data_IF_982959160810
#
_entry.id   IF_982959160810
#
_cell.length_a   1.000
_cell.length_b   1.000
_cell.length_c   1.000
_cell.angle_alpha   90.00
_cell.angle_beta   90.00
_cell.angle_gamma   90.00
#
_symmetry.space_group_name_H-M   'P 1'
#
loop_
_entity.id
_entity.type
_entity.pdbx_description
1 polymer ?
#
# COMPACT_ATOMS: atom_id res chain seq x y z
N UNK A 1 -10.45 -22.85 -0.30
CA UNK A 1 -9.81 -21.03 0.13
C UNK A 1 -11.57 -20.16 -0.20
N UNK A 2 -11.79 -20.11 -1.35
CA UNK A 2 -12.89 -18.82 -1.66
C UNK A 2 -14.46 -19.46 -0.84
N UNK A 3 -14.72 -20.56 -0.53
CA UNK A 3 -15.93 -21.15 -0.10
C UNK A 3 -15.68 -20.97 1.47
N UNK A 4 -14.50 -20.85 2.30
CA UNK A 4 -13.98 -20.61 3.83
C UNK A 4 -14.47 -19.03 3.65
N UNK A 5 -13.62 -18.19 2.67
CA UNK A 5 -13.80 -17.14 2.96
C UNK A 5 -15.49 -16.58 2.75
N UNK A 6 -16.11 -16.96 1.90
CA UNK A 6 -17.66 -16.67 1.67
C UNK A 6 -18.55 -17.25 3.38
N UNK A 7 -18.34 -18.27 3.80
CA UNK A 7 -18.84 -18.67 5.02
C UNK A 7 -18.03 -18.07 6.32
N UNK A 8 -17.22 -17.33 6.23
CA UNK A 8 -16.76 -16.57 7.27
C UNK A 8 -17.10 -15.25 7.06
N UNK A 9 -17.62 -14.51 6.26
CA UNK A 9 -18.14 -13.29 5.85
C UNK A 9 -19.68 -13.84 5.86
N UNK A 10 -20.21 -14.83 5.91
CA UNK A 10 -21.42 -15.26 5.95
C UNK A 10 -22.28 -15.09 7.86
N UNK A 11 -21.21 -15.83 8.15
CA UNK A 11 -21.62 -16.04 9.79
C UNK A 11 -21.39 -14.73 10.66
N UNK A 12 -20.23 -13.87 9.72
CA UNK A 12 -20.25 -12.51 10.67
C UNK A 12 -21.45 -11.37 10.17
N UNK A 13 -22.11 -11.64 8.80
CA UNK A 13 -23.52 -11.09 9.07
C UNK A 13 -24.29 -11.56 9.57
N UNK A 14 -24.68 -12.98 9.57
CA UNK A 14 -25.59 -13.88 10.95
C UNK A 14 -25.17 -12.91 12.56
N UNK A 15 -23.93 -13.06 12.80
CA UNK A 15 -23.53 -12.74 14.19
C UNK A 15 -22.40 -11.55 14.24
N UNK A 16 -22.55 -10.10 13.78
CA UNK A 16 -21.51 -9.42 13.73
C UNK A 16 -21.02 -8.77 15.14
N UNK A 17 -19.67 -8.82 15.11
CA UNK A 17 -19.43 -8.89 16.45
C UNK A 17 -19.45 -7.52 17.21
N UNK A 18 -19.74 -6.56 17.29
CA UNK A 18 -20.37 -4.99 17.45
C UNK A 18 -21.95 -4.87 17.42
N UNK A 19 -22.37 -4.85 18.64
CA UNK A 19 -23.58 -4.99 18.25
C UNK A 19 -24.38 -2.93 18.42
N UNK A 20 -23.26 -1.94 18.61
CA UNK A 20 -23.64 -0.68 18.58
C UNK A 20 -23.88 -0.30 17.43
N UNK A 21 -22.83 -1.36 16.43
CA UNK A 21 -23.67 -0.40 14.82
C UNK A 21 -23.67 -1.45 14.19
N UNK A 22 -24.87 -2.39 14.57
CA UNK A 22 -24.98 -4.01 13.75
C UNK A 22 -25.39 -3.86 12.91
N UNK A 23 -26.58 -2.76 12.13
CA UNK A 23 -26.92 -2.24 10.64
C UNK A 23 -25.68 -1.91 10.30
N UNK A 24 -24.98 -1.07 10.50
CA UNK A 24 -23.99 -0.71 9.23
C UNK A 24 -22.97 -1.76 8.90
N UNK A 25 -22.89 -2.57 9.90
CA UNK A 25 -21.84 -3.56 9.77
C UNK A 25 -22.49 -5.02 8.94
N UNK A 26 -23.95 -5.09 9.24
CA UNK A 26 -24.18 -5.75 8.24
C UNK A 26 -24.67 -5.75 7.02
N UNK A 27 -24.71 -3.94 6.95
CA UNK A 27 -24.56 -3.58 5.46
C UNK A 27 -23.17 -3.82 4.68
N UNK A 28 -22.25 -3.28 5.33
CA UNK A 28 -20.98 -3.90 4.82
C UNK A 28 -20.40 -5.28 4.80
N UNK A 29 -20.83 -5.87 5.24
CA UNK A 29 -20.82 -7.63 5.12
C UNK A 29 -21.68 -7.97 3.60
N UNK A 30 -22.72 -7.46 3.47
CA UNK A 30 -23.69 -7.88 2.66
C UNK A 30 -23.01 -7.06 1.31
N UNK A 31 -22.52 -6.19 1.06
CA UNK A 31 -21.67 -5.92 -0.03
C UNK A 31 -20.64 -6.74 -0.10
N UNK A 32 -19.49 -6.61 1.02
CA UNK A 32 -18.79 -7.89 0.96
C UNK A 32 -18.98 -9.41 0.26
N UNK A 33 -20.48 -9.59 0.51
CA UNK A 33 -20.87 -11.07 -0.57
C UNK A 33 -21.62 -10.57 -1.37
N UNK A 34 -21.71 -9.42 -1.92
CA UNK A 34 -22.09 -9.45 -3.46
C UNK A 34 -20.48 -9.10 -4.42
N UNK A 35 -19.86 -8.41 -3.69
CA UNK A 35 -18.49 -8.19 -4.70
C UNK A 35 -17.87 -9.57 -4.40
N UNK A 36 -18.05 -10.50 -3.68
CA UNK A 36 -17.53 -11.73 -3.57
C UNK A 36 -18.23 -13.08 -4.43
N UNK A 37 -19.58 -12.98 -4.98
CA UNK A 37 -20.40 -14.01 -5.85
C UNK A 37 -20.27 -12.98 -7.19
N UNK A 38 -19.98 -11.82 -6.98
CA UNK A 38 -19.49 -11.04 -8.79
C UNK A 38 -18.39 -11.32 -9.16
N UNK A 39 -17.38 -12.08 -8.31
CA UNK A 39 -15.92 -11.63 -8.26
C UNK A 39 -15.50 -13.43 -8.58
N UNK A 40 -16.78 -14.10 -8.33
CA UNK A 40 -16.63 -15.63 -8.44
C UNK A 40 -18.56 -15.97 -9.40
N UNK A 41 -18.48 -15.84 -10.04
CA UNK A 41 -19.77 -16.60 -10.85
C UNK A 41 -20.29 -17.76 -10.66
N UNK A 42 -18.98 -18.67 -10.73
CA UNK A 42 -18.81 -20.03 -11.49
C UNK A 42 -18.92 -21.03 -9.29
N UNK A 43 -18.81 -20.27 -8.26
CA UNK A 43 -18.51 -21.14 -7.72
C UNK A 43 -19.91 -21.08 -6.92
N UNK A 44 -20.25 -22.47 -6.80
CA UNK A 44 -21.62 -22.66 -5.91
C UNK A 44 -21.35 -22.81 -4.28
N UNK A 45 -21.46 -21.23 -3.96
CA UNK A 45 -22.13 -21.12 -2.64
C UNK A 45 -23.22 -21.51 -2.13
N UNK A 46 -23.22 -22.50 -1.32
CA UNK A 46 -24.34 -22.69 -0.62
C UNK A 46 -25.22 -22.03 -0.07
N UNK A 47 -25.85 -21.90 -0.02
CA UNK A 47 -27.53 -21.47 0.65
C UNK A 47 -27.66 -22.42 1.89
N UNK A 48 -27.30 -22.55 3.12
CA UNK A 48 -27.38 -23.15 3.85
C UNK A 48 -28.93 -22.92 4.54
N UNK A 49 -29.28 -24.53 4.25
CA UNK A 49 -30.40 -25.03 5.01
C UNK A 49 -31.27 -24.06 6.00
N UNK A 50 -32.44 -24.52 5.52
CA UNK A 50 -34.04 -24.49 6.17
C UNK A 50 -34.52 -26.33 6.06
N UNK A 51 -34.03 -26.78 7.23
CA UNK A 51 -34.62 -27.87 7.20
C UNK A 51 -36.20 -27.69 7.44
N UNK A 52 -36.78 -28.77 6.42
CA UNK A 52 -38.40 -29.07 6.50
C UNK A 52 -38.55 -30.22 5.99
N UNK A 53 -38.49 -31.80 6.55
CA UNK A 53 -39.03 -32.91 6.16
C UNK A 53 -40.07 -33.28 5.57
N UNK A 54 -40.36 -33.34 4.61
CA UNK A 54 -42.20 -33.79 4.14
C UNK A 54 -41.63 -34.80 3.04
N UNK A 55 -41.77 -36.23 3.21
CA UNK A 55 -42.14 -37.30 2.37
C UNK A 55 -43.51 -36.83 1.79
N UNK A 56 -44.04 -37.38 0.37
CA UNK A 56 -43.67 -38.76 -0.21
C UNK A 56 -44.71 -38.25 -0.96
N UNK A 57 -45.12 -39.35 -2.24
CA UNK A 57 -44.32 -40.97 -2.60
C UNK A 57 -43.61 -40.27 -4.38
N UNK A 58 -43.13 -41.44 -4.96
CA UNK A 58 -42.99 -41.75 -6.08
C UNK A 58 -44.50 -42.00 -7.25
N UNK A 59 -44.48 -41.82 -8.52
CA UNK A 59 -45.21 -42.24 -9.40
C UNK A 59 -43.91 -42.67 -10.69
N UNK A 60 -44.49 -44.48 -11.05
CA UNK A 60 -43.38 -45.10 -11.72
C UNK A 60 -44.06 -44.78 -12.75
N UNK A 61 -43.15 -44.47 -13.89
CA UNK A 61 -43.61 -45.10 -15.37
C UNK A 61 -42.65 -45.23 -16.03
N UNK A 62 -42.39 -45.85 -17.17
CA UNK A 62 -40.94 -46.82 -17.66
C UNK A 62 -40.94 -46.14 -19.15
N UNK A 63 -40.18 -45.32 -19.61
CA UNK A 63 -39.33 -45.22 -20.41
C UNK A 63 -38.16 -45.42 -21.17
N UNK A 64 -38.40 -47.02 -22.02
CA UNK A 64 -36.81 -47.13 -22.99
C UNK A 64 -36.72 -46.46 -23.86
N UNK A 65 -35.11 -45.84 -23.22
CA UNK A 65 -34.82 -45.44 -24.26
C UNK A 65 -33.00 -45.76 -24.54
N UNK A 66 -32.84 -46.09 -25.56
CA UNK A 66 -31.65 -46.46 -26.34
C UNK A 66 -30.51 -45.98 -25.57
N UNK A 67 -29.44 -45.83 -25.62
CA UNK A 67 -28.14 -45.76 -25.42
C UNK A 67 -27.68 -44.84 -26.70
N UNK A 68 -28.02 -43.21 -26.14
CA UNK A 68 -26.89 -42.14 -27.05
C UNK A 68 -25.52 -42.57 -27.62
N UNK A 69 -24.67 -42.62 -28.32
CA UNK A 69 -23.12 -42.60 -28.51
C UNK A 69 -22.54 -41.55 -27.44
N UNK A 70 -21.50 -42.11 -27.00
CA UNK A 70 -20.85 -41.53 -25.77
C UNK A 70 -20.27 -40.09 -26.75
N UNK A 71 -20.23 -39.17 -25.96
CA UNK A 71 -19.49 -38.17 -26.39
C UNK A 71 -17.87 -38.51 -26.52
N UNK A 72 -17.68 -37.36 -27.36
CA UNK A 72 -15.53 -37.67 -26.98
C UNK A 72 -15.81 -36.28 -26.69
N UNK A 73 -15.12 -36.05 -25.07
CA UNK A 73 -14.42 -35.00 -24.79
C UNK A 73 -13.69 -33.98 -25.73
N UNK A 74 -13.86 -33.16 -26.33
CA UNK A 74 -13.23 -31.96 -27.02
C UNK A 74 -12.86 -31.17 -26.12
N UNK A 75 -11.44 -31.74 -25.70
CA UNK A 75 -10.48 -30.29 -25.23
C UNK A 75 -10.34 -29.09 -25.67
N UNK A 76 -11.05 -28.18 -25.46
CA UNK A 76 -11.13 -26.97 -25.95
C UNK A 76 -9.83 -26.34 -25.10
N UNK A 77 -8.76 -26.34 -26.21
CA UNK A 77 -7.78 -25.46 -25.43
C UNK A 77 -8.27 -24.14 -24.55
N UNK A 78 -7.62 -24.20 -23.29
CA UNK A 78 -7.60 -23.14 -22.27
C UNK A 78 -6.88 -21.67 -23.04
N UNK A 79 -7.52 -21.13 -24.01
CA UNK A 79 -7.13 -19.29 -23.93
C UNK A 79 -6.65 -18.64 -23.02
N UNK A 80 -5.71 -18.91 -22.58
CA UNK A 80 -5.32 -17.68 -21.55
C UNK A 80 -5.74 -16.24 -22.15
N UNK A 81 -6.58 -15.53 -21.10
CA UNK A 81 -6.92 -14.10 -21.56
C UNK A 81 -5.66 -13.68 -22.16
N UNK A 82 -5.60 -13.36 -23.35
CA UNK A 82 -3.81 -12.61 -23.49
C UNK A 82 -4.32 -11.32 -23.39
N UNK A 83 -3.83 -10.64 -21.99
CA UNK A 83 -3.29 -9.36 -22.03
C UNK A 83 -3.32 -8.60 -23.45
N UNK A 84 -3.75 -7.96 -24.01
CA UNK A 84 -2.59 -7.15 -24.75
C UNK A 84 -2.14 -6.08 -24.36
N UNK A 85 -0.61 -6.23 -25.03
CA UNK A 85 0.44 -5.50 -24.64
C UNK A 85 0.28 -3.93 -24.76
N UNK A 86 0.63 -3.52 -23.63
CA UNK A 86 0.16 -1.66 -23.69
C UNK A 86 1.90 -0.98 -23.71
N UNK A 87 2.65 -1.66 -24.03
CA UNK A 87 4.16 -1.32 -23.82
C UNK A 87 4.12 -0.19 -24.62
N UNK A 88 4.18 0.14 -25.98
CA UNK A 88 3.55 1.45 -26.88
C UNK A 88 2.53 2.54 -25.81
N UNK A 89 1.14 2.09 -25.28
CA UNK A 89 1.00 3.31 -24.88
C UNK A 89 1.57 3.53 -23.61
N UNK A 90 2.54 2.94 -22.43
CA UNK A 90 3.06 3.15 -21.33
C UNK A 90 4.44 4.30 -22.02
N UNK A 91 4.56 3.53 -23.18
CA UNK A 91 5.92 4.84 -23.92
C UNK A 91 5.58 5.69 -24.10
N UNK A 92 4.49 6.12 -24.71
CA UNK A 92 3.44 7.37 -25.07
C UNK A 92 3.48 8.47 -24.15
N UNK A 93 3.23 7.58 -23.13
CA UNK A 93 2.69 8.56 -21.89
C UNK A 93 3.47 9.89 -21.70
N UNK A 94 3.16 11.28 -21.43
CA UNK A 94 3.93 12.36 -21.09
C UNK A 94 3.53 12.85 -19.99
N UNK A 95 2.66 12.39 -18.73
CA UNK A 95 2.72 12.47 -17.92
C UNK A 95 1.98 11.25 -17.20
N UNK A 96 1.50 11.57 -15.63
CA UNK A 96 0.98 10.37 -14.91
C UNK A 96 -0.63 9.93 -15.13
N UNK A 97 -1.04 10.91 -15.63
CA UNK A 97 -2.89 10.53 -15.90
C UNK A 97 -2.82 9.70 -17.21
N UNK A 98 -1.59 9.99 -17.88
CA UNK A 98 -1.70 9.09 -19.30
C UNK A 98 -1.69 7.76 -19.39
N UNK A 99 -1.03 7.46 -17.83
CA UNK A 99 -1.04 6.01 -17.98
C UNK A 99 -1.67 4.76 -17.80
N UNK A 100 -1.80 3.64 -18.18
CA UNK A 100 -3.13 2.75 -18.67
C UNK A 100 -2.99 2.55 -17.26
N UNK A 101 -4.72 1.40 -16.49
CA UNK A 101 -5.13 0.79 -15.92
C UNK A 101 -3.67 0.17 -15.00
N UNK A 102 -3.15 -0.10 -14.33
CA UNK A 102 -1.45 -0.80 -13.98
C UNK A 102 -2.45 -2.22 -13.68
N UNK A 103 -3.76 -2.23 -13.02
CA UNK A 103 -3.82 -3.70 -12.48
C UNK A 103 -4.33 -4.39 -13.76
N UNK A 104 -4.51 -3.74 -15.05
CA UNK A 104 -4.79 -4.63 -16.27
C UNK A 104 -3.53 -4.79 -17.35
N UNK A 105 -2.68 -4.93 -16.59
CA UNK A 105 -1.26 -4.38 -17.78
C UNK A 105 -0.74 -6.52 -17.18
N UNK A 106 -0.12 -6.91 -18.23
CA UNK A 106 0.57 -8.06 -17.84
C UNK A 106 2.09 -7.50 -16.75
N UNK A 107 2.44 -8.72 -16.71
CA UNK A 107 3.44 -8.79 -16.10
C UNK A 107 5.04 -7.74 -16.52
N UNK A 108 5.11 -7.97 -17.42
CA UNK A 108 6.11 -7.44 -18.60
C UNK A 108 5.74 -6.40 -18.71
N UNK A 109 4.73 -5.91 -18.62
CA UNK A 109 4.39 -4.42 -18.95
C UNK A 109 4.33 -3.43 -17.75
N UNK A 110 3.83 -4.07 -16.50
CA UNK A 110 4.03 -3.49 -15.35
C UNK A 110 5.15 -3.10 -14.95
N UNK A 111 6.39 -3.57 -15.64
CA UNK A 111 7.75 -3.40 -15.12
C UNK A 111 8.25 -2.04 -16.51
N UNK A 112 7.80 -1.96 -17.47
CA UNK A 112 7.60 -0.66 -18.17
C UNK A 112 6.72 0.46 -17.53
N UNK A 113 5.83 0.11 -16.77
CA UNK A 113 4.97 1.18 -16.51
C UNK A 113 5.80 1.66 -15.45
N UNK A 114 6.47 0.99 -14.35
CA UNK A 114 7.23 1.39 -13.26
C UNK A 114 8.32 2.05 -13.30
N UNK A 115 9.00 1.61 -14.47
CA UNK A 115 10.12 2.23 -15.04
C UNK A 115 9.83 4.00 -15.89
N UNK A 116 8.43 3.91 -16.62
CA UNK A 116 8.04 4.89 -16.85
C UNK A 116 7.58 5.89 -16.20
N UNK A 117 7.33 5.60 -14.79
CA UNK A 117 6.62 6.44 -13.40
C UNK A 117 7.86 6.89 -13.18
N UNK A 118 8.90 6.38 -12.56
CA UNK A 118 10.26 6.40 -12.32
C UNK A 118 10.91 8.05 -12.97
N UNK A 119 10.69 7.66 -14.17
CA UNK A 119 11.25 8.68 -15.59
C UNK A 119 10.42 9.84 -15.38
N UNK A 120 9.06 9.72 -14.92
CA UNK A 120 7.72 10.89 -14.67
C UNK A 120 8.17 11.87 -13.97
N UNK A 121 8.59 10.97 -13.14
CA UNK A 121 8.58 11.46 -11.54
C UNK A 121 10.43 12.13 -11.24
N UNK A 122 11.30 12.16 -11.96
CA UNK A 122 12.39 12.60 -11.71
C UNK A 122 12.22 14.39 -11.66
N UNK A 123 11.44 14.44 -12.88
CA UNK A 123 11.02 16.24 -13.40
C UNK A 123 9.82 17.01 -12.65
N UNK A 124 8.94 15.73 -12.07
CA UNK A 124 7.93 16.55 -11.07
C UNK A 124 8.53 17.36 -10.46
N UNK A 125 7.17 18.13 -10.05
CA UNK A 125 7.74 19.08 -8.87
C UNK A 125 7.30 18.60 -7.70
N UNK A 126 7.30 18.91 -6.33
CA UNK A 126 7.27 18.21 -5.66
C UNK A 126 5.13 18.03 -5.05
N UNK A 127 4.90 19.17 -5.50
CA UNK A 127 3.27 18.94 -5.55
C UNK A 127 2.50 17.80 -6.35
N UNK A 128 3.04 18.46 -8.33
CA UNK A 128 2.52 17.12 -8.70
C UNK A 128 2.72 15.91 -8.85
N UNK A 129 4.05 15.43 -8.28
CA UNK A 129 4.37 14.07 -7.54
C UNK A 129 3.57 13.75 -6.24
N UNK A 130 3.08 14.44 -5.42
CA UNK A 130 2.30 14.32 -4.42
C UNK A 130 1.06 13.61 -5.22
N UNK A 131 0.31 14.88 -6.07
CA UNK A 131 -1.04 14.07 -7.02
C UNK A 131 -1.14 12.88 -7.61
N UNK A 132 -0.11 12.89 -8.31
CA UNK A 132 0.56 12.07 -8.92
C UNK A 132 0.45 10.81 -8.47
N UNK A 133 1.15 10.34 -6.85
CA UNK A 133 1.56 9.35 -6.23
C UNK A 133 0.28 8.62 -5.64
N UNK A 134 -0.68 10.00 -5.14
CA UNK A 134 -2.12 9.13 -4.67
C UNK A 134 -2.85 8.61 -5.61
N UNK A 135 -2.67 9.11 -6.69
CA UNK A 135 -4.04 8.09 -7.89
C UNK A 135 -3.13 6.79 -8.14
N UNK A 136 -1.59 6.22 -8.14
CA UNK A 136 -0.63 4.90 -8.24
C UNK A 136 -1.59 3.88 -7.11
N UNK A 137 -1.42 2.57 -7.38
CA UNK A 137 -1.10 1.84 -6.46
C UNK A 137 -0.43 1.46 -5.61
N UNK A 138 -0.39 1.12 -4.48
CA UNK A 138 0.10 1.31 -3.45
C UNK A 138 1.89 0.73 -3.68
N UNK A 139 2.07 -0.13 -4.15
CA UNK A 139 3.23 -1.06 -4.61
C UNK A 139 3.91 -0.34 -5.81
N UNK A 140 3.52 0.41 -6.39
CA UNK A 140 4.34 1.36 -7.60
C UNK A 140 4.66 2.79 -6.78
N UNK A 141 3.83 3.44 -6.14
CA UNK A 141 4.11 4.31 -5.19
C UNK A 141 5.01 3.86 -4.39
N UNK A 142 5.64 2.92 -3.86
CA UNK A 142 6.46 2.03 -2.81
C UNK A 142 7.78 2.09 -3.35
N UNK A 143 7.77 1.40 -4.91
CA UNK A 143 8.92 1.78 -5.81
C UNK A 143 9.28 2.82 -6.44
N UNK A 144 8.75 4.10 -6.75
CA UNK A 144 8.62 5.31 -7.08
C UNK A 144 9.50 5.92 -6.13
N UNK A 145 8.66 6.37 -4.98
CA UNK A 145 9.19 7.06 -3.78
C UNK A 145 10.65 6.29 -3.30
N UNK A 146 11.22 4.57 -3.38
CA UNK A 146 12.40 4.18 -3.05
C UNK A 146 13.70 4.55 -4.34
N UNK A 147 13.11 4.66 -5.79
CA UNK A 147 13.43 5.25 -6.71
C UNK A 147 14.40 6.51 -6.46
N UNK A 148 14.16 7.24 -5.34
CA UNK A 148 14.77 8.66 -5.17
C UNK A 148 16.08 8.82 -3.84
N UNK A 149 16.00 7.15 -2.98
CA UNK A 149 16.75 6.99 -2.11
C UNK A 149 18.43 7.19 -3.17
N UNK A 150 19.24 7.90 -2.13
CA UNK A 150 20.74 7.40 -2.23
C UNK A 150 20.94 6.28 -2.27
N UNK A 151 22.42 6.14 -3.39
CA UNK A 151 22.55 5.06 -3.39
C UNK A 151 23.39 3.80 -2.54
N UNK A 152 22.64 3.13 -2.31
CA UNK A 152 22.52 2.28 -0.55
C UNK A 152 21.61 2.48 0.25
N UNK A 153 21.06 3.47 0.30
CA UNK A 153 19.86 3.70 1.38
C UNK A 153 18.82 2.70 1.22
N UNK A 154 18.23 2.14 2.35
CA UNK A 154 17.08 1.46 1.88
C UNK A 154 15.78 1.96 3.22
N UNK A 155 14.51 1.71 2.71
CA UNK A 155 13.44 2.02 3.81
C UNK A 155 13.91 1.16 5.17
N UNK A 156 13.45 1.79 6.40
CA UNK A 156 12.91 1.23 7.31
C UNK A 156 11.43 1.20 7.52
N UNK A 157 10.85 -0.17 7.99
CA UNK A 157 9.77 -0.11 8.38
C UNK A 157 9.28 0.14 9.75
N UNK A 158 7.97 0.29 10.13
CA UNK A 158 8.10 0.41 11.33
C UNK A 158 8.11 -0.51 12.66
N UNK A 159 7.94 -2.35 11.69
CA UNK A 159 8.69 -3.09 12.90
C UNK A 159 9.82 -2.97 13.42
N UNK A 160 11.01 -2.63 12.30
CA UNK A 160 12.02 -2.70 12.54
C UNK A 160 12.65 -1.91 13.86
N UNK A 161 11.74 -1.16 14.38
CA UNK A 161 12.32 0.25 14.96
C UNK A 161 11.68 -0.21 16.98
N UNK A 162 13.03 0.14 17.38
CA UNK A 162 13.27 0.19 19.04
C UNK A 162 13.42 1.35 19.09
N UNK A 163 13.44 1.60 20.57
CA UNK A 163 14.43 2.70 21.04
C UNK A 163 16.07 2.57 21.24
N UNK A 164 16.40 0.97 21.17
CA UNK A 164 17.74 0.74 20.72
C UNK A 164 18.23 0.93 19.30
N UNK A 165 16.85 0.36 18.47
CA UNK A 165 17.97 0.67 17.10
C UNK A 165 17.72 2.30 16.51
N UNK A 166 17.02 2.95 17.00
CA UNK A 166 17.30 4.58 16.82
C UNK A 166 18.22 5.28 17.78
N UNK A 167 18.96 4.48 18.52
CA UNK A 167 20.10 5.03 19.04
C UNK A 167 21.71 5.46 17.63
N UNK A 168 21.27 4.34 16.49
CA UNK A 168 21.55 4.31 15.26
C UNK A 168 21.61 5.16 14.50
N UNK A 169 20.51 5.99 15.02
CA UNK A 169 20.14 7.34 14.31
C UNK A 169 21.19 8.42 14.32
N UNK A 170 22.31 8.77 13.36
CA UNK A 170 23.57 9.73 13.93
C UNK A 170 23.22 10.63 12.58
N UNK A 171 23.07 10.99 11.94
CA UNK A 171 22.44 12.24 11.02
C UNK A 171 20.87 12.51 10.84
N UNK A 172 20.55 14.04 10.53
CA UNK A 172 19.41 13.94 9.75
C UNK A 172 20.31 14.74 8.25
N UNK A 173 19.78 14.06 7.03
CA UNK A 173 20.50 14.82 5.52
C UNK A 173 19.33 15.44 5.00
N UNK A 174 19.73 16.68 4.95
CA UNK A 174 19.07 18.07 4.11
C UNK A 174 19.79 18.10 3.30
N UNK A 175 19.08 17.41 2.43
CA UNK A 175 19.35 17.68 0.41
C UNK A 175 18.73 18.66 0.20
N UNK A 176 18.11 19.45 0.45
CA UNK A 176 17.32 21.14 0.28
C UNK A 176 18.41 21.97 -0.51
N UNK A 177 17.92 22.93 -1.13
CA UNK A 177 19.22 24.44 -1.40
C UNK A 177 19.09 25.45 -0.01
N UNK A 178 18.13 24.92 1.29
CA UNK A 178 18.28 25.73 2.38
C UNK A 178 18.98 24.76 3.68
N UNK A 179 20.14 24.84 3.81
CA UNK A 179 20.58 23.53 4.94
C UNK A 179 19.87 24.27 6.14
N UNK A 180 18.69 23.72 6.55
CA UNK A 180 18.62 23.88 7.76
C UNK A 180 19.23 23.24 8.81
N UNK A 181 19.39 21.94 8.57
CA UNK A 181 20.43 20.66 9.20
C UNK A 181 21.64 20.99 8.94
N UNK A 182 22.39 21.67 9.01
CA UNK A 182 24.25 21.68 8.97
C UNK A 182 24.78 21.46 9.93
N UNK A 183 25.28 20.61 10.23
CA UNK A 183 26.32 19.52 11.44
C UNK A 183 25.56 19.95 12.88
N UNK A 184 24.49 18.91 12.42
CA UNK A 184 23.82 18.83 13.71
C UNK A 184 23.71 17.29 14.21
N UNK A 185 23.56 17.85 15.32
CA UNK A 185 24.00 16.31 16.45
C UNK A 185 22.96 15.38 16.96
N UNK A 186 22.05 14.27 16.45
CA UNK A 186 20.90 14.16 16.90
C UNK A 186 21.64 13.31 18.24
N UNK A 187 20.15 13.72 19.76
CA UNK A 187 20.19 13.36 20.62
C UNK A 187 19.56 11.96 20.84
N UNK A 188 19.26 11.42 22.18
CA UNK A 188 18.63 10.31 22.43
C UNK A 188 16.94 10.40 22.02
N UNK A 189 16.85 9.60 20.98
CA UNK A 189 15.20 9.67 21.16
C UNK A 189 14.25 9.26 22.32
N UNK A 190 13.22 8.95 22.11
CA UNK A 190 12.34 9.23 23.65
C UNK A 190 10.96 8.72 23.04
N UNK A 191 10.09 7.80 23.34
CA UNK A 191 8.60 7.39 22.98
C UNK A 191 7.93 7.66 23.91
N UNK A 192 6.98 8.78 23.92
CA UNK A 192 5.70 8.96 24.51
C UNK A 192 4.30 8.63 24.42
N UNK A 193 4.47 7.21 24.02
CA UNK A 193 2.56 6.59 23.77
C UNK A 193 3.16 5.65 22.41
N UNK A 194 2.42 4.68 21.61
CA UNK A 194 2.81 3.92 20.91
C UNK A 194 3.09 4.32 19.40
N UNK A 195 3.06 4.87 19.26
CA UNK A 195 3.25 6.14 17.98
C UNK A 195 3.78 7.27 17.97
N UNK A 196 4.27 7.78 18.86
CA UNK A 196 4.88 9.14 18.80
C UNK A 196 6.29 8.63 19.62
N UNK A 197 7.17 9.14 19.05
CA UNK A 197 8.99 9.56 18.96
C UNK A 197 9.04 10.77 18.93
N UNK A 198 10.10 11.04 20.38
CA UNK A 198 10.95 12.43 20.25
C UNK A 198 12.28 12.43 19.58
N UNK A 199 12.64 13.01 19.16
CA UNK A 199 14.79 12.80 18.56
C UNK A 199 14.68 14.73 18.47
N UNK A 200 15.28 14.77 20.00
CA UNK A 200 16.16 15.91 20.42
C UNK A 200 17.21 16.36 19.28
N UNK A 201 17.40 17.48 19.24
CA UNK A 201 18.60 17.76 17.81
C UNK A 201 18.95 19.16 18.40
N UNK A 202 20.34 19.14 18.04
CA UNK A 202 21.09 20.22 18.65
C UNK A 202 22.77 20.81 17.34
N UNK A 203 22.73 21.98 17.17
CA UNK A 203 23.72 22.07 16.28
C UNK A 203 24.72 22.21 17.45
N UNK A 204 25.93 22.28 16.39
CA UNK A 204 27.32 21.90 16.95
C UNK A 204 27.81 23.01 17.10
N UNK A 205 27.26 23.83 16.10
CA UNK A 205 27.74 25.78 16.38
C UNK A 205 27.10 26.48 17.45
N UNK A 206 25.95 25.94 18.00
CA UNK A 206 25.41 26.86 18.92
C UNK A 206 24.76 26.14 20.24
N UNK A 207 24.66 26.79 21.61
CA UNK A 207 23.89 26.19 22.75
C UNK A 207 22.03 25.87 22.46
N UNK A 208 21.37 25.93 21.32
CA UNK A 208 20.21 26.20 21.12
C UNK A 208 19.87 24.51 20.65
N UNK A 209 19.20 24.06 21.62
CA UNK A 209 18.63 22.75 21.00
C UNK A 209 17.04 23.16 21.09
N UNK A 210 16.99 22.19 19.76
CA UNK A 210 15.97 22.61 19.09
C UNK A 210 15.11 20.72 19.45
N UNK A 211 14.04 20.63 20.04
CA UNK A 211 13.89 19.34 20.29
C UNK A 211 12.73 18.65 19.84
N UNK A 212 12.91 18.85 18.06
CA UNK A 212 11.92 18.24 17.61
C UNK A 212 12.29 17.09 16.27
N UNK A 213 12.38 16.44 16.34
CA UNK A 213 10.76 15.59 15.48
C UNK A 213 9.87 14.91 16.65
N UNK A 214 8.63 15.20 15.93
CA UNK A 214 7.46 15.15 17.34
C UNK A 214 6.98 13.88 16.02
N UNK A 215 6.92 12.46 16.33
CA UNK A 215 6.31 11.43 15.18
C UNK A 215 5.00 10.94 15.55
N UNK A 216 4.07 11.28 14.48
CA UNK A 216 3.13 10.52 14.50
C UNK A 216 3.76 9.08 13.23
N UNK A 217 4.41 7.98 14.01
CA UNK A 217 4.50 7.00 12.92
C UNK A 217 3.12 6.58 12.00
N UNK A 218 3.20 7.31 10.74
CA UNK A 218 1.91 7.08 9.90
C UNK A 218 3.03 6.76 9.03
N UNK A 219 2.97 5.03 9.21
CA UNK A 219 3.37 4.05 8.08
C UNK A 219 2.11 4.79 6.60
N UNK A 220 3.57 5.47 5.79
CA UNK A 220 2.83 5.70 4.49
C UNK A 220 3.22 5.35 3.42
N UNK A 221 2.86 4.04 3.03
CA UNK A 221 3.68 3.06 1.75
C UNK A 221 4.90 1.56 2.27
N UNK A 222 4.72 1.99 3.86
CA UNK A 222 5.69 1.56 4.68
C UNK A 222 7.00 2.06 4.78
N UNK A 223 6.79 3.37 4.21
CA UNK A 223 7.98 4.50 4.92
C UNK A 223 7.38 4.84 6.08
N UNK A 224 8.52 5.36 6.97
CA UNK A 224 8.64 6.21 8.46
C UNK A 224 8.57 7.50 8.33
N UNK A 225 7.49 8.44 8.47
CA UNK A 225 7.86 9.91 8.01
C UNK A 225 7.66 10.21 9.47
N UNK A 226 8.71 11.33 9.56
CA UNK A 226 9.33 12.01 10.39
C UNK A 226 8.74 13.82 10.73
N UNK A 227 8.19 13.96 11.02
CA UNK A 227 7.42 15.29 11.06
C UNK A 227 8.64 16.74 11.83
N UNK A 228 8.96 17.42 10.51
CA UNK A 228 9.80 18.71 11.47
C UNK A 228 8.87 19.40 11.55
N UNK A 229 9.63 20.55 12.70
CA UNK A 229 9.48 21.68 13.22
C UNK A 229 7.98 22.81 12.85
N UNK A 230 7.85 22.58 11.65
CA UNK A 230 6.95 23.25 10.52
C UNK A 230 6.08 22.09 10.13
N UNK A 231 4.81 22.41 10.00
CA UNK A 231 4.34 21.36 9.45
C UNK A 231 4.42 20.83 8.39
N UNK A 232 4.68 21.28 7.58
CA UNK A 232 4.91 21.16 6.08
C UNK A 232 6.14 20.14 5.76
N UNK A 233 7.06 20.24 7.08
CA UNK A 233 8.33 19.82 6.83
C UNK A 233 8.51 18.06 7.06
N UNK A 234 8.91 17.02 6.19
CA UNK A 234 8.98 15.57 6.41
C UNK A 234 10.38 15.06 6.15
N UNK A 235 10.43 13.81 6.88
CA UNK A 235 11.86 13.38 6.84
C UNK A 235 11.38 12.15 6.27
N UNK A 236 11.96 10.99 5.78
CA UNK A 236 12.12 9.64 5.86
C UNK A 236 13.11 9.17 6.79
N UNK A 237 13.23 7.94 7.60
CA UNK A 237 14.04 7.20 8.05
C UNK A 237 14.70 6.46 7.15
N UNK A 238 15.47 5.89 6.97
CA UNK A 238 16.31 5.47 6.22
C UNK A 238 17.94 4.96 6.57
N UNK A 239 18.15 3.54 6.28
CA UNK A 239 19.38 2.17 6.59
C UNK A 239 20.18 2.68 5.20
N UNK A 240 21.55 3.12 5.58
CA UNK A 240 22.98 3.33 4.85
C UNK A 240 23.02 1.57 4.64
N UNK A 241 23.91 1.38 3.71
CA UNK A 241 25.03 0.04 3.48
C UNK A 241 25.25 -0.63 4.94
N UNK A 242 25.74 0.59 5.40
CA UNK A 242 26.49 0.38 7.44
C UNK A 242 25.55 -0.06 7.92
N UNK A 243 24.25 -0.01 8.22
CA UNK A 243 23.33 -0.36 8.95
C UNK A 243 22.78 1.00 9.94
N UNK A 244 23.14 1.67 9.71
CA UNK A 244 23.34 3.32 10.45
C UNK A 244 21.88 4.33 10.20
N UNK A 245 21.17 4.90 10.45
CA UNK A 245 19.97 5.23 10.32
C UNK A 245 20.52 6.93 10.64
N UNK A 246 19.08 7.48 8.93
CA UNK A 246 19.58 8.80 8.90
C UNK A 246 18.03 9.04 8.56
N UNK A 247 17.39 10.18 9.14
CA UNK A 247 16.36 10.84 8.48
C UNK A 247 16.73 11.88 7.22
N UNK A 248 16.05 11.61 6.33
CA UNK A 248 16.52 11.66 4.91
C UNK A 248 14.49 12.81 4.81
N UNK A 249 15.48 14.22 4.46
CA UNK A 249 14.07 14.92 3.94
C UNK A 249 13.40 14.72 2.65
N UNK A 250 12.38 14.62 2.89
CA UNK A 250 11.40 14.39 2.02
C UNK A 250 11.06 15.30 0.62
N UNK A 251 12.07 14.52 -0.61
CA UNK A 251 11.99 15.61 -1.23
C UNK A 251 11.17 16.18 -2.16
N UNK A 252 10.06 15.04 -1.76
CA UNK A 252 8.46 15.39 -2.91
C UNK A 252 7.58 15.56 -1.84
N UNK A 253 7.67 16.36 -1.10
CA UNK A 253 6.48 17.35 -0.25
C UNK A 253 7.01 18.63 -0.36
N UNK A 254 5.55 19.37 0.08
CA UNK A 254 5.58 20.68 0.24
C UNK A 254 6.43 21.72 1.26
N UNK A 255 7.23 20.81 2.15
CA UNK A 255 8.12 21.56 2.87
C UNK A 255 10.11 21.61 2.36
N UNK A 256 9.81 20.51 0.94
CA UNK A 256 11.22 20.68 0.24
C UNK A 256 11.56 22.30 -0.12
N UNK A 257 12.59 22.29 -0.25
CA UNK A 257 13.35 23.63 -0.19
C UNK A 257 12.98 24.90 0.80
N UNK A 258 11.54 24.50 1.96
CA UNK A 258 11.75 25.80 2.81
C UNK A 258 12.50 25.53 3.87
N UNK A 259 12.72 26.52 4.62
CA UNK A 259 13.18 26.51 6.09
C UNK A 259 12.48 25.84 7.06
N UNK A 260 12.69 24.36 7.69
CA UNK A 260 12.16 24.04 8.97
C UNK A 260 12.82 24.69 9.93
N UNK A 261 13.67 25.45 10.22
CA UNK A 261 14.54 26.27 11.50
C UNK A 261 15.01 27.57 11.34
N UNK A 262 14.16 28.47 11.65
CA UNK A 262 14.44 29.79 11.30
C UNK A 262 16.35 30.27 11.77
N UNK A 263 16.71 30.78 10.94
CA UNK A 263 18.23 31.34 11.63
C UNK A 263 18.25 32.15 12.71
#
# INVERSE_FOLDING_TARGET
>A
MQKNLYNRIKDKLDKPEDSVYEEQNKLAYKELLDRLKAKYPNTEFEAGSTSTPASTPTSTTPTTVTPAPQPTEVTTPVTTPTTESKAEEIAAAGNFDDLPDYNKLSDDDKKKYLDKCINLAKDATPEDLREALAKLPAEVRAKVKASFYKPGYKNVEAKDITAESLKNLIEVIDDSPIADFRNITVGTPTKSGDNLWTIPMTSQSGSTKVDYVQVSVDPVDGELIFHGRQTNQHYVLQQDENGKLHLMQYKYHEGYGTADVKS
#
